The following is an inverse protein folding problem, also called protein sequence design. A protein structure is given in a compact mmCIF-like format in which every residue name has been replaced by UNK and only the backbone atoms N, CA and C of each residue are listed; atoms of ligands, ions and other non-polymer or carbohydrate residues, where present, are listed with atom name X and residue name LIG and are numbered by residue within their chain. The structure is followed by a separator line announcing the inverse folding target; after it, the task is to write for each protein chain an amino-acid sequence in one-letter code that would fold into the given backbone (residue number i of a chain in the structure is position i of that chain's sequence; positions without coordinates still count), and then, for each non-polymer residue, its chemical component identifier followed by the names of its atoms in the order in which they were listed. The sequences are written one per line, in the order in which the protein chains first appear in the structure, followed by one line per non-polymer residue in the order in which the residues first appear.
data_IF_578242803193
#
_entry.id   IF_578242803193
#
_cell.length_a   1.000
_cell.length_b   1.000
_cell.length_c   1.000
_cell.angle_alpha   90.00
_cell.angle_beta   90.00
_cell.angle_gamma   90.00
#
_symmetry.space_group_name_H-M   'P 1'
#
loop_
_entity.id
_entity.type
_entity.pdbx_description
1 polymer ?
#
# COMPACT_ATOMS: atom_id res chain seq x y z
N UNK A 1 -35.51 -23.40 -0.91
CA UNK A 1 -33.66 -22.69 -0.96
C UNK A 1 -33.27 -24.48 -1.05
N UNK A 2 -32.72 -25.49 -2.23
CA UNK A 2 -32.23 -26.13 -2.24
C UNK A 2 -30.77 -26.81 -1.56
N UNK A 3 -31.28 -27.50 -0.42
CA UNK A 3 -29.90 -28.22 0.07
C UNK A 3 -28.46 -28.28 -0.58
N UNK A 4 -28.95 -28.59 -2.31
CA UNK A 4 -27.54 -28.72 -3.05
C UNK A 4 -26.85 -28.02 -3.35
N UNK A 5 -27.29 -26.53 -3.65
CA UNK A 5 -26.87 -25.59 -4.12
C UNK A 5 -26.11 -24.86 -2.71
N UNK A 6 -26.22 -25.23 -1.60
CA UNK A 6 -25.33 -24.60 -0.50
C UNK A 6 -24.39 -25.88 -0.21
N UNK A 7 -24.62 -26.93 -0.58
CA UNK A 7 -23.29 -27.82 -0.53
C UNK A 7 -22.08 -27.73 -1.74
N UNK A 8 -22.39 -27.41 -2.82
CA UNK A 8 -21.79 -26.95 -3.46
C UNK A 8 -20.55 -25.57 -3.43
N UNK A 9 -21.82 -24.73 -3.09
CA UNK A 9 -20.82 -23.60 -2.49
C UNK A 9 -20.12 -23.81 -1.10
N UNK A 10 -20.20 -24.55 -0.45
CA UNK A 10 -19.87 -25.26 0.73
C UNK A 10 -18.23 -26.18 0.28
N UNK A 11 -18.54 -26.94 -0.76
CA UNK A 11 -17.19 -27.72 -1.57
C UNK A 11 -16.25 -26.64 -2.19
N UNK A 12 -16.66 -25.25 -2.85
CA UNK A 12 -15.55 -24.41 -3.00
C UNK A 12 -15.14 -23.40 -2.18
N UNK A 13 -15.67 -22.93 -1.17
CA UNK A 13 -15.09 -22.57 -0.05
C UNK A 13 -14.19 -23.28 0.49
N UNK A 14 -14.48 -24.80 0.72
CA UNK A 14 -12.62 -25.37 1.03
C UNK A 14 -11.75 -25.82 -0.05
N UNK A 15 -12.09 -25.78 -1.10
CA UNK A 15 -11.39 -25.43 -2.00
C UNK A 15 -10.08 -24.25 -2.40
N UNK A 16 -11.10 -23.34 -2.11
CA UNK A 16 -10.45 -22.33 -1.64
C UNK A 16 -9.26 -22.40 -0.28
N UNK A 17 -9.83 -22.16 0.75
CA UNK A 17 -9.38 -22.41 1.92
C UNK A 17 -7.97 -23.23 1.89
N UNK A 18 -7.88 -24.38 1.25
CA UNK A 18 -7.09 -25.26 1.38
C UNK A 18 -5.98 -24.47 0.15
N UNK A 19 -6.36 -23.63 -0.63
CA UNK A 19 -5.44 -22.66 -1.75
C UNK A 19 -4.74 -22.15 -0.72
N UNK A 20 -5.58 -21.22 0.23
CA UNK A 20 -5.17 -19.82 0.84
C UNK A 20 -4.01 -20.58 2.33
N UNK A 21 -4.36 -21.89 2.85
CA UNK A 21 -3.98 -22.29 3.93
C UNK A 21 -2.25 -22.80 3.39
N UNK A 22 -2.32 -23.42 2.06
CA UNK A 22 -1.33 -23.48 1.83
C UNK A 22 -0.41 -22.83 0.98
N UNK A 23 -0.37 -21.44 1.10
CA UNK A 23 0.33 -20.15 0.70
C UNK A 23 1.65 -20.02 1.83
N UNK A 24 2.61 -20.12 1.41
CA UNK A 24 4.07 -19.59 2.02
C UNK A 24 4.16 -18.33 2.68
N UNK A 25 4.35 -18.13 4.07
CA UNK A 25 4.01 -17.06 5.01
C UNK A 25 5.42 -16.36 5.24
N UNK A 26 6.24 -15.43 5.17
CA UNK A 26 7.08 -14.92 5.55
C UNK A 26 7.13 -14.54 7.24
N UNK A 27 8.19 -14.46 8.07
CA UNK A 27 8.16 -14.11 9.18
C UNK A 27 7.81 -12.35 9.72
N UNK A 28 6.93 -12.28 10.39
CA UNK A 28 6.19 -10.77 10.61
C UNK A 28 7.47 -9.82 10.97
N UNK A 29 8.58 -9.80 11.64
CA UNK A 29 9.90 -9.49 11.62
C UNK A 29 10.74 -9.28 10.57
N UNK A 30 10.81 -10.16 9.64
CA UNK A 30 11.13 -9.85 8.18
C UNK A 30 10.59 -8.95 7.40
N UNK A 31 9.20 -9.21 7.10
CA UNK A 31 8.36 -8.25 6.61
C UNK A 31 8.04 -6.40 7.23
N UNK A 32 8.41 -6.28 8.42
CA UNK A 32 8.54 -5.29 8.90
C UNK A 32 9.51 -4.35 8.59
N UNK A 33 11.22 -5.31 8.94
CA UNK A 33 12.21 -5.26 8.29
C UNK A 33 12.52 -4.42 7.00
N UNK A 34 11.66 -5.01 6.22
CA UNK A 34 11.59 -4.69 4.26
C UNK A 34 10.45 -3.68 4.30
N UNK A 35 9.40 -3.43 4.97
CA UNK A 35 8.80 -2.54 4.96
C UNK A 35 9.88 -1.00 5.30
N UNK A 36 10.17 -1.27 6.74
CA UNK A 36 11.03 -0.15 6.97
C UNK A 36 12.16 0.40 6.31
N UNK A 37 12.77 -0.38 5.32
CA UNK A 37 14.21 -0.48 4.14
C UNK A 37 13.30 0.26 3.45
N UNK A 38 12.59 -0.01 2.66
CA UNK A 38 11.77 0.72 1.82
C UNK A 38 11.43 2.03 2.02
N UNK A 39 10.43 2.29 3.25
CA UNK A 39 10.59 3.74 3.65
C UNK A 39 11.65 4.66 3.90
N UNK A 40 12.55 4.23 4.64
CA UNK A 40 13.77 4.76 4.65
C UNK A 40 15.23 5.18 3.06
N UNK A 41 14.58 4.31 2.73
CA UNK A 41 15.69 4.39 1.16
C UNK A 41 14.75 5.61 0.21
N UNK A 42 13.52 5.55 0.37
CA UNK A 42 12.46 6.53 -0.41
C UNK A 42 12.36 7.44 0.40
N UNK A 43 12.11 8.00 1.59
CA UNK A 43 11.89 9.26 2.57
C UNK A 43 12.73 10.11 1.83
N UNK A 44 13.85 10.55 1.19
CA UNK A 44 14.27 12.07 0.88
C UNK A 44 14.14 12.42 -0.13
N UNK A 45 13.08 11.34 -0.87
CA UNK A 45 12.41 11.50 -2.29
C UNK A 45 10.71 12.22 -1.89
N UNK A 46 10.21 11.74 -0.82
CA UNK A 46 8.81 12.41 -0.70
C UNK A 46 9.10 13.51 -0.07
N UNK A 47 8.83 14.30 -0.99
CA UNK A 47 7.97 15.61 -1.15
C UNK A 47 7.34 16.28 0.16
N UNK A 48 6.13 15.15 0.72
CA UNK A 48 5.47 15.57 2.08
C UNK A 48 6.77 15.75 3.05
N UNK A 49 7.44 14.10 2.94
CA UNK A 49 8.03 14.33 4.24
C UNK A 49 9.07 14.78 4.53
N UNK A 50 9.91 15.27 3.94
CA UNK A 50 11.48 16.06 3.90
C UNK A 50 10.92 17.98 3.13
N UNK A 51 9.81 17.88 2.59
CA UNK A 51 9.31 19.21 1.97
C UNK A 51 9.73 19.44 0.95
N UNK A 52 9.07 20.87 -0.07
CA UNK A 52 9.46 20.59 -0.81
C UNK A 52 10.88 22.51 -1.26
N UNK A 53 11.47 22.56 -1.80
CA UNK A 53 11.87 23.38 -2.35
C UNK A 53 11.33 24.86 -3.10
N UNK A 54 11.04 25.89 -2.37
CA UNK A 54 10.44 27.38 -2.71
C UNK A 54 10.46 27.16 -4.43
N UNK A 55 9.44 27.38 -4.63
CA UNK A 55 9.15 27.54 -6.47
C UNK A 55 9.00 25.64 -6.85
N UNK A 56 9.58 24.85 -6.49
CA UNK A 56 9.20 23.69 -6.88
C UNK A 56 8.11 23.28 -6.37
N UNK A 57 7.42 23.98 -5.75
CA UNK A 57 6.02 23.09 -5.68
C UNK A 57 4.59 23.57 -6.28
N UNK A 58 4.17 22.70 -7.52
CA UNK A 58 3.32 22.86 -8.76
C UNK A 58 2.23 24.28 -8.20
N UNK A 59 1.97 23.85 -6.56
CA UNK A 59 0.74 24.11 -5.78
C UNK A 59 0.64 25.67 -5.27
N UNK A 60 2.47 26.62 -5.50
CA UNK A 60 2.80 27.19 -4.77
C UNK A 60 2.12 28.46 -5.36
N UNK A 61 1.52 29.27 -4.86
CA UNK A 61 0.63 30.51 -5.74
C UNK A 61 2.21 31.47 -6.20
N UNK A 62 1.82 32.06 -7.54
CA UNK A 62 2.83 32.55 -8.04
C UNK A 62 3.08 33.77 -6.67
N UNK A 63 4.45 34.39 -6.56
CA UNK A 63 4.67 35.53 -5.90
C UNK A 63 3.85 36.62 -6.55
N UNK A 64 2.74 37.71 -6.79
CA UNK A 64 2.17 38.57 -7.44
C UNK A 64 3.34 39.53 -6.75
N UNK A 65 4.60 40.06 -6.64
CA UNK A 65 5.21 41.44 -6.80
C UNK A 65 5.01 41.83 -7.93
N UNK A 66 3.80 42.75 -8.08
CA UNK A 66 3.90 43.83 -8.84
C UNK A 66 4.47 45.02 -8.18
N UNK A 67 5.72 45.45 -8.19
CA UNK A 67 6.36 46.61 -7.79
C UNK A 67 5.62 48.02 -8.89
N UNK A 68 5.05 48.67 -8.34
CA UNK A 68 5.01 49.79 -9.11
C UNK A 68 6.13 50.79 -9.15
#
# INVERSE_FOLDING_TARGET
ISAGASASALQRLVEQLKLEAGMERIRVPQAAAELQQYCMQNACKDALLVGVPAGSNPFQEPRSCALL
#
